data_IF_673903472138
#
_entry.id   IF_673903472138
#
_cell.length_a   1.000
_cell.length_b   1.000
_cell.length_c   1.000
_cell.angle_alpha   90.00
_cell.angle_beta   90.00
_cell.angle_gamma   90.00
#
_symmetry.space_group_name_H-M   'P 1'
#
loop_
_entity.id
_entity.type
_entity.pdbx_description
1 polymer ?
#
# COMPACT_ATOMS: atom_id res chain seq x y z
N UNK A 1 -59.81 72.03 -11.78
CA UNK A 1 -58.99 70.99 -12.62
C UNK A 1 -58.17 70.40 -12.17
N UNK A 2 -57.63 69.47 -11.54
CA UNK A 2 -56.74 68.91 -10.34
C UNK A 2 -56.78 67.18 -10.44
N UNK A 3 -55.81 66.84 -10.68
CA UNK A 3 -55.13 65.40 -11.63
C UNK A 3 -55.09 64.15 -10.44
N UNK A 4 -55.56 63.16 -11.45
CA UNK A 4 -55.44 61.84 -10.86
C UNK A 4 -54.29 61.31 -11.10
N UNK A 5 -53.44 60.85 -10.47
CA UNK A 5 -52.56 59.64 -9.86
C UNK A 5 -52.38 58.52 -10.53
N UNK A 6 -52.07 57.79 -11.52
CA UNK A 6 -52.06 56.15 -12.17
C UNK A 6 -50.82 55.28 -10.85
N UNK A 7 -51.73 54.48 -10.48
CA UNK A 7 -50.74 53.56 -9.86
C UNK A 7 -49.97 52.60 -11.19
N UNK A 8 -48.97 52.56 -11.32
CA UNK A 8 -48.16 51.20 -12.32
C UNK A 8 -48.42 50.28 -11.35
N UNK A 9 -49.04 48.92 -11.47
CA UNK A 9 -48.64 47.12 -11.28
C UNK A 9 -48.04 47.00 -12.24
N UNK A 10 -46.38 46.62 -11.62
CA UNK A 10 -45.57 46.02 -12.40
C UNK A 10 -45.48 44.52 -12.65
N UNK A 11 -46.31 44.04 -13.37
CA UNK A 11 -46.18 42.21 -14.22
C UNK A 11 -44.81 41.68 -14.22
N UNK A 12 -44.31 40.90 -13.11
CA UNK A 12 -43.00 40.01 -13.16
C UNK A 12 -43.33 38.62 -14.42
N UNK A 13 -42.89 38.51 -15.56
CA UNK A 13 -42.79 37.10 -15.84
C UNK A 13 -41.60 36.38 -15.53
N UNK A 14 -42.00 35.21 -15.21
CA UNK A 14 -40.79 34.17 -14.99
C UNK A 14 -40.07 33.96 -15.85
N UNK A 15 -38.85 34.29 -16.11
CA UNK A 15 -38.07 34.05 -16.75
C UNK A 15 -37.74 32.54 -16.44
N UNK A 16 -38.66 31.22 -17.23
CA UNK A 16 -38.03 30.25 -17.26
C UNK A 16 -36.65 29.62 -17.59
N UNK A 17 -35.17 29.65 -16.86
CA UNK A 17 -33.58 29.65 -17.45
C UNK A 17 -34.03 27.63 -17.02
N UNK A 18 -34.37 27.10 -18.56
CA UNK A 18 -33.83 26.12 -19.10
C UNK A 18 -32.31 25.44 -19.10
N UNK A 19 -32.19 24.89 -17.67
CA UNK A 19 -30.85 24.40 -17.41
C UNK A 19 -30.96 23.60 -18.45
N UNK A 20 -29.91 23.76 -19.20
CA UNK A 20 -29.28 22.42 -20.07
C UNK A 20 -28.77 22.02 -19.31
N UNK A 21 -28.82 20.66 -18.41
CA UNK A 21 -27.89 19.55 -17.80
C UNK A 21 -27.58 18.60 -18.93
N UNK A 22 -26.36 19.09 -19.35
CA UNK A 22 -25.14 18.31 -19.56
C UNK A 22 -24.54 18.22 -19.01
N UNK A 23 -24.40 16.71 -18.35
CA UNK A 23 -23.76 16.20 -16.80
C UNK A 23 -22.61 16.53 -17.22
N UNK A 24 -22.04 17.39 -16.55
CA UNK A 24 -20.69 17.46 -16.29
C UNK A 24 -20.37 16.75 -15.31
N UNK A 25 -20.13 15.38 -15.62
CA UNK A 25 -19.27 14.40 -15.07
C UNK A 25 -17.64 15.45 -14.81
N UNK A 26 -17.96 15.82 -13.21
CA UNK A 26 -16.36 16.12 -12.58
C UNK A 26 -15.65 14.99 -12.83
N UNK A 27 -14.45 14.83 -13.33
CA UNK A 27 -13.82 13.86 -13.36
C UNK A 27 -13.25 14.11 -11.87
N UNK A 28 -12.89 13.19 -10.41
CA UNK A 28 -12.38 13.06 -9.36
C UNK A 28 -10.99 14.29 -9.64
N UNK A 29 -10.65 15.04 -9.09
CA UNK A 29 -9.12 15.18 -9.15
C UNK A 29 -8.46 14.40 -8.51
N UNK A 30 -8.32 13.66 -7.42
CA UNK A 30 -7.96 12.70 -6.61
C UNK A 30 -8.59 11.46 -6.19
N UNK A 31 -7.65 10.23 -5.65
CA UNK A 31 -8.48 9.32 -5.61
C UNK A 31 -9.79 9.52 -4.47
N UNK A 32 -10.82 8.47 -4.33
CA UNK A 32 -11.40 8.42 -3.06
C UNK A 32 -10.63 7.70 -2.02
N UNK A 33 -11.12 8.07 -0.82
CA UNK A 33 -11.30 7.70 0.45
C UNK A 33 -10.96 5.99 0.36
N UNK A 34 -10.38 5.25 0.67
CA UNK A 34 -9.64 4.18 0.90
C UNK A 34 -8.52 3.44 1.77
N UNK A 35 -8.53 2.34 1.89
CA UNK A 35 -7.84 1.79 2.30
C UNK A 35 -7.22 0.30 1.76
N UNK A 36 -6.34 -0.42 1.89
CA UNK A 36 -5.78 -1.31 1.27
C UNK A 36 -5.11 -1.45 0.21
N UNK A 37 -5.29 -0.53 -0.57
CA UNK A 37 -4.67 -0.17 -1.97
C UNK A 37 -3.24 -0.19 -1.70
N UNK A 38 -2.44 -0.12 -2.89
CA UNK A 38 -0.77 -0.15 -3.16
C UNK A 38 -0.31 0.73 -3.62
N UNK A 39 1.00 1.17 -3.42
CA UNK A 39 1.58 2.51 -4.14
C UNK A 39 2.85 1.65 -4.71
N UNK A 40 3.15 2.30 -6.02
CA UNK A 40 4.95 2.32 -6.15
C UNK A 40 5.31 3.42 -6.45
N UNK A 41 6.69 3.66 -6.02
CA UNK A 41 7.46 4.63 -7.22
C UNK A 41 7.98 4.30 -8.39
N UNK A 42 7.05 5.51 -9.51
CA UNK A 42 8.29 5.08 -11.00
C UNK A 42 9.13 6.05 -10.84
N UNK A 43 10.71 6.32 -11.19
CA UNK A 43 11.15 7.09 -11.32
C UNK A 43 10.92 7.57 -12.79
N UNK A 44 10.94 6.55 -13.69
CA UNK A 44 11.10 6.95 -15.27
C UNK A 44 10.16 8.11 -15.11
N UNK A 45 8.76 8.39 -15.05
CA UNK A 45 7.99 9.00 -14.61
C UNK A 45 7.32 9.77 -13.67
N UNK A 46 8.66 9.55 -12.85
CA UNK A 46 8.59 10.54 -11.47
C UNK A 46 7.20 11.13 -10.80
N UNK A 47 6.55 9.88 -10.57
CA UNK A 47 5.37 9.66 -10.27
C UNK A 47 5.06 8.26 -9.20
N UNK A 48 4.22 8.70 -8.28
CA UNK A 48 3.85 7.48 -7.44
C UNK A 48 2.42 6.71 -7.98
N UNK A 49 2.31 5.60 -8.40
CA UNK A 49 1.11 4.42 -9.17
C UNK A 49 0.89 4.40 -8.05
N UNK A 50 -0.60 4.68 -7.90
CA UNK A 50 -1.45 3.71 -6.89
C UNK A 50 -2.77 2.70 -7.38
N UNK A 51 -3.06 1.46 -6.81
CA UNK A 51 -4.35 0.81 -7.57
C UNK A 51 -5.12 -0.24 -6.83
N UNK A 52 -5.86 -0.36 -6.86
CA UNK A 52 -7.04 -0.74 -5.96
C UNK A 52 -7.42 -0.05 -4.74
N UNK A 53 -7.34 -1.17 -3.81
CA UNK A 53 -8.03 -0.57 -2.47
C UNK A 53 -9.89 -0.94 -1.92
N UNK A 54 -10.45 -0.22 -0.94
CA UNK A 54 -11.53 -0.05 -0.74
C UNK A 54 -12.07 1.18 -0.27
N UNK A 55 -12.89 1.22 -0.78
CA UNK A 55 -13.65 2.61 -0.85
C UNK A 55 -14.41 2.73 0.10
N UNK A 56 -15.35 3.97 0.47
CA UNK A 56 -17.22 3.79 1.41
C UNK A 56 -17.63 3.12 1.08
N UNK A 57 -18.46 2.28 1.63
CA UNK A 57 -19.63 1.63 1.74
C UNK A 57 -19.70 0.64 2.09
N UNK A 58 -20.86 -0.31 2.71
CA UNK A 58 -20.99 -1.43 3.14
C UNK A 58 -20.80 -2.84 2.82
N UNK A 59 -20.65 -2.75 1.36
CA UNK A 59 -20.97 -4.30 0.42
C UNK A 59 -19.93 -4.04 0.02
N UNK A 60 -19.31 -5.61 -0.36
CA UNK A 60 -18.17 -5.66 -1.42
C UNK A 60 -18.18 -5.47 -2.80
N UNK A 61 -19.25 -4.36 -3.23
CA UNK A 61 -19.10 -3.38 -4.62
C UNK A 61 -18.28 -1.94 -4.40
N UNK A 62 -17.29 -2.21 -2.70
CA UNK A 62 -16.85 -0.62 -2.65
C UNK A 62 -15.03 -1.19 -3.04
N UNK A 63 -14.54 -2.61 -3.62
CA UNK A 63 -13.40 -2.88 -4.00
C UNK A 63 -13.44 -1.96 -5.09
N UNK A 64 -12.11 -1.49 -5.30
CA UNK A 64 -11.55 -0.62 -6.29
C UNK A 64 -10.49 -1.37 -7.24
N UNK A 65 -10.06 -0.90 -8.81
CA UNK A 65 -9.41 -1.34 -9.93
C UNK A 65 -9.09 -0.36 -10.17
N UNK A 66 -9.47 1.11 -10.30
CA UNK A 66 -8.99 1.90 -10.22
C UNK A 66 -7.25 2.57 -10.56
N UNK A 67 -6.67 2.95 -11.38
CA UNK A 67 -5.07 3.55 -11.25
C UNK A 67 -5.08 5.24 -11.05
N UNK A 68 -3.87 5.06 -10.25
CA UNK A 68 -3.87 6.80 -10.24
C UNK A 68 -2.74 6.72 -9.75
N UNK A 69 -2.42 8.35 -10.70
CA UNK A 69 -0.73 8.73 -10.65
C UNK A 69 -0.24 10.11 -9.79
N UNK A 70 0.10 9.85 -9.46
CA UNK A 70 0.55 11.32 -8.22
C UNK A 70 1.51 11.93 -9.19
N UNK A 71 1.67 12.98 -9.56
CA UNK A 71 2.93 13.64 -10.51
C UNK A 71 3.79 14.82 -8.75
N UNK A 72 4.83 13.99 -8.68
CA UNK A 72 5.59 14.66 -7.69
C UNK A 72 6.03 16.16 -8.05
N UNK A 73 6.63 16.54 -9.20
CA UNK A 73 6.61 17.94 -9.21
C UNK A 73 5.62 18.66 -8.95
N UNK A 74 4.43 18.37 -9.64
CA UNK A 74 3.12 19.39 -9.49
C UNK A 74 2.47 18.95 -8.04
N UNK A 75 2.43 18.25 -7.27
CA UNK A 75 1.75 17.53 -5.92
C UNK A 75 0.40 17.11 -6.11
N UNK A 76 -0.15 16.69 -7.40
CA UNK A 76 -1.42 16.55 -7.98
C UNK A 76 -1.97 14.98 -8.81
N UNK A 77 -3.30 14.57 -8.45
CA UNK A 77 -3.67 12.99 -8.73
C UNK A 77 -4.07 13.36 -9.84
N UNK A 78 -3.49 12.49 -10.90
CA UNK A 78 -4.67 11.98 -12.06
C UNK A 78 -5.04 10.75 -12.20
N UNK A 79 -6.53 10.43 -12.55
CA UNK A 79 -6.72 8.90 -13.38
C UNK A 79 -6.19 8.36 -14.77
N UNK A 80 -5.87 7.11 -14.22
CA UNK A 80 -5.17 6.54 -15.22
C UNK A 80 -6.19 5.72 -16.15
N UNK A 81 -6.29 5.62 -17.30
CA UNK A 81 -7.12 4.62 -18.18
C UNK A 81 -6.94 3.56 -18.13
N UNK A 82 -6.78 2.44 -18.12
CA UNK A 82 -6.45 0.87 -18.56
C UNK A 82 -7.79 0.31 -19.28
N UNK A 83 -6.93 -0.32 -20.87
CA UNK A 83 -8.32 -1.02 -21.01
C UNK A 83 -8.99 -2.43 -20.54
N UNK A 84 -8.11 -2.85 -19.81
CA UNK A 84 -8.33 -4.40 -19.63
C UNK A 84 -7.65 -4.51 -17.48
N UNK A 85 -8.11 -3.83 -16.98
CA UNK A 85 -7.89 -4.00 -15.56
C UNK A 85 -8.22 -5.48 -14.92
N UNK A 86 -6.92 -5.74 -14.03
CA UNK A 86 -7.79 -6.52 -12.98
C UNK A 86 -8.69 -6.49 -12.35
N UNK A 87 -9.09 -7.73 -11.78
CA UNK A 87 -10.25 -7.99 -10.77
C UNK A 87 -10.02 -6.86 -10.08
N UNK A 88 -11.15 -5.53 -9.18
CA UNK A 88 -10.88 -4.97 -8.28
C UNK A 88 -10.88 -5.70 -6.80
N UNK A 89 -9.67 -5.24 -5.78
CA UNK A 89 -9.45 -6.25 -5.01
C UNK A 89 -8.57 -4.71 -3.87
N UNK A 90 -8.49 -5.64 -2.84
CA UNK A 90 -7.75 -4.59 -1.56
C UNK A 90 -6.74 -5.76 -1.09
N UNK A 91 -5.34 -4.68 -0.63
CA UNK A 91 -4.37 -5.61 0.14
C UNK A 91 -3.30 -6.58 -0.90
N UNK A 92 -3.54 -6.44 -2.00
CA UNK A 92 -2.98 -6.88 -2.66
C UNK A 92 -1.33 -7.12 -2.77
N UNK A 93 -0.03 -8.07 -3.03
CA UNK A 93 0.83 -7.33 -3.31
C UNK A 93 1.32 -6.78 -4.31
N UNK A 94 2.08 -5.64 -4.58
CA UNK A 94 2.08 -4.67 -5.76
C UNK A 94 3.57 -4.27 -5.38
N UNK A 95 4.61 -4.32 -6.70
CA UNK A 95 6.26 -4.05 -6.71
C UNK A 95 6.30 -3.13 -7.94
N UNK A 96 7.27 -2.60 -7.94
CA UNK A 96 8.28 -2.14 -9.51
C UNK A 96 9.40 -2.87 -9.78
N UNK A 97 9.12 -3.10 -11.06
CA UNK A 97 10.15 -3.68 -11.30
C UNK A 97 10.89 -2.64 -12.76
N UNK A 98 12.26 -2.12 -12.33
CA UNK A 98 12.98 -1.26 -13.15
C UNK A 98 13.25 -1.62 -14.04
N UNK A 99 13.74 -3.27 -14.47
CA UNK A 99 14.17 -4.04 -15.52
C UNK A 99 13.48 -3.98 -16.87
N UNK A 100 11.59 -4.26 -16.42
CA UNK A 100 10.75 -3.97 -17.70
C UNK A 100 9.96 -2.69 -17.43
N UNK A 101 10.19 -1.37 -16.87
CA UNK A 101 9.83 -0.17 -16.45
C UNK A 101 8.34 -0.90 -16.42
N UNK A 102 7.58 -1.89 -15.41
CA UNK A 102 6.83 -2.46 -15.00
C UNK A 102 6.18 -2.08 -13.62
N UNK A 103 5.23 -2.57 -13.47
CA UNK A 103 4.25 -2.95 -11.96
C UNK A 103 4.68 -4.58 -11.73
N UNK A 104 4.23 -5.53 -10.87
CA UNK A 104 3.97 -6.38 -10.74
C UNK A 104 2.94 -6.81 -9.32
N UNK A 105 1.61 -7.72 -10.01
CA UNK A 105 0.62 -7.43 -9.28
C UNK A 105 0.41 -9.03 -8.61
N UNK A 106 0.53 -9.33 -7.19
CA UNK A 106 0.32 -10.90 -6.90
C UNK A 106 -1.37 -10.51 -6.04
N UNK A 107 -2.22 -11.70 -6.12
CA UNK A 107 -2.94 -11.73 -5.05
C UNK A 107 -3.83 -10.84 -4.71
N UNK A 108 -4.04 -10.37 -3.21
CA UNK A 108 -5.20 -9.63 -3.09
C UNK A 108 -6.61 -10.11 -2.32
N UNK A 109 -7.06 -9.64 -2.19
CA UNK A 109 -9.11 -9.69 -1.28
C UNK A 109 -10.06 -9.08 -2.40
N UNK A 110 -10.63 -10.36 -3.24
CA UNK A 110 -12.07 -9.52 -4.01
C UNK A 110 -13.36 -10.08 -3.73
N UNK A 111 -14.02 -9.80 -4.62
CA UNK A 111 -15.33 -9.93 -4.32
C UNK A 111 -15.57 -11.40 -4.37
N UNK A 112 -14.76 -12.32 -5.16
CA UNK A 112 -14.96 -13.91 -5.35
C UNK A 112 -14.09 -14.46 -3.73
N UNK A 113 -13.43 -13.59 -3.06
CA UNK A 113 -12.09 -13.98 -2.18
C UNK A 113 -10.93 -14.05 -2.46
N UNK A 114 -9.99 -14.69 -1.79
CA UNK A 114 -8.67 -14.27 -2.18
C UNK A 114 -7.99 -15.09 -3.63
N UNK A 115 -7.30 -14.16 -4.03
CA UNK A 115 -6.53 -14.14 -5.79
C UNK A 115 -5.02 -14.72 -5.70
N UNK A 116 -4.98 -15.66 -6.83
CA UNK A 116 -3.62 -16.21 -7.03
C UNK A 116 -3.32 -15.44 -8.16
N UNK A 117 -3.83 -15.20 -8.51
CA UNK A 117 -3.27 -14.25 -10.40
C UNK A 117 -2.04 -13.66 -10.22
N UNK A 118 -1.51 -13.40 -10.89
CA UNK A 118 0.06 -12.70 -11.20
C UNK A 118 -0.33 -11.65 -12.52
N UNK A 119 -0.16 -10.34 -12.37
CA UNK A 119 -0.47 -9.25 -13.38
C UNK A 119 0.84 -8.58 -13.41
N UNK A 120 0.93 -7.96 -14.72
CA UNK A 120 2.15 -6.88 -14.96
C UNK A 120 1.05 -5.58 -15.69
N UNK A 121 1.62 -4.59 -15.42
CA UNK A 121 1.24 -3.12 -16.11
C UNK A 121 2.47 -2.71 -16.28
N UNK A 122 2.40 -2.69 -18.19
CA UNK A 122 3.56 -1.58 -18.29
C UNK A 122 3.60 -0.06 -18.16
N UNK A 123 4.44 0.54 -17.87
CA UNK A 123 3.97 1.68 -17.36
C UNK A 123 4.24 3.01 -18.65
N UNK A 124 4.80 2.64 -19.67
CA UNK A 124 4.78 3.46 -20.72
C UNK A 124 3.45 3.12 -21.48
N UNK A 125 2.24 2.42 -21.09
CA UNK A 125 1.27 2.88 -22.41
C UNK A 125 0.12 2.55 -21.02
N UNK A 126 0.19 1.91 -19.81
CA UNK A 126 -0.95 2.01 -18.43
C UNK A 126 -1.77 0.36 -19.16
N UNK A 127 -1.54 -0.05 -19.79
CA UNK A 127 -2.30 -1.57 -20.30
C UNK A 127 -1.43 -2.81 -19.09
N UNK A 128 -2.35 -3.53 -18.80
CA UNK A 128 -2.79 -5.00 -18.10
C UNK A 128 -2.55 -6.20 -18.95
N UNK A 129 -1.61 -6.68 -18.60
CA UNK A 129 -1.75 -8.29 -18.88
C UNK A 129 -1.44 -9.70 -17.55
N UNK A 130 -2.75 -10.07 -17.47
CA UNK A 130 -2.75 -11.15 -16.96
C UNK A 130 -1.05 -12.47 -17.13
N UNK A 131 -0.63 -12.20 -16.33
CA UNK A 131 0.79 -13.30 -16.38
C UNK A 131 0.10 -14.90 -15.78
N UNK A 132 0.22 -15.77 -16.77
CA UNK A 132 -0.55 -17.05 -16.20
C UNK A 132 0.91 -18.04 -15.72
N UNK A 133 1.30 -17.97 -14.77
CA UNK A 133 2.69 -18.69 -14.57
C UNK A 133 1.85 -20.42 -14.16
N UNK A 134 3.03 -21.33 -14.30
CA UNK A 134 2.55 -22.80 -14.67
C UNK A 134 2.66 -23.15 -13.17
N UNK A 135 3.40 -22.58 -12.21
CA UNK A 135 3.09 -22.71 -10.73
C UNK A 135 2.67 -21.29 -10.27
N UNK A 136 2.05 -21.71 -9.22
CA UNK A 136 1.65 -20.12 -8.84
C UNK A 136 1.68 -20.35 -6.69
N UNK A 137 2.02 -19.60 -6.03
CA UNK A 137 1.63 -19.28 -4.95
C UNK A 137 -0.25 -19.40 -4.64
N UNK A 138 -0.43 -19.83 -3.29
CA UNK A 138 -1.82 -20.40 -3.08
C UNK A 138 -2.27 -18.65 -3.04
N UNK A 139 -3.41 -18.12 -3.29
CA UNK A 139 -4.25 -17.24 -3.24
C UNK A 139 -4.21 -16.91 -1.43
N UNK A 140 -3.95 -15.38 -1.98
CA UNK A 140 -3.75 -14.91 -1.08
C UNK A 140 -4.02 -13.29 -0.79
N UNK A 141 -3.70 -12.66 0.67
CA UNK A 141 -3.91 -11.48 0.81
C UNK A 141 -3.17 -11.00 1.84
N UNK A 142 -2.43 -9.77 2.28
CA UNK A 142 -2.08 -8.85 3.26
C UNK A 142 -0.39 -9.65 3.23
N UNK A 143 -0.16 -10.16 2.28
CA UNK A 143 1.21 -10.14 2.02
C UNK A 143 2.32 -9.23 1.87
N UNK A 144 3.57 -9.66 2.33
CA UNK A 144 5.04 -8.77 1.81
C UNK A 144 5.40 -9.53 0.44
N UNK A 145 5.53 -8.29 -0.14
CA UNK A 145 6.37 -8.75 -1.23
C UNK A 145 7.42 -7.29 -1.68
N UNK A 146 8.30 -7.59 -2.16
CA UNK A 146 9.46 -6.60 -2.60
C UNK A 146 10.36 -7.23 -3.75
N UNK A 147 10.85 -5.97 -4.56
CA UNK A 147 11.69 -6.29 -5.77
C UNK A 147 12.82 -6.23 -4.85
N UNK A 148 13.84 -7.43 -5.57
CA UNK A 148 15.58 -7.44 -5.70
C UNK A 148 15.90 -7.00 -6.70
N UNK A 149 16.54 -5.71 -6.76
CA UNK A 149 17.41 -5.22 -7.89
C UNK A 149 18.82 -5.48 -8.36
N UNK A 150 19.52 -6.60 -7.66
CA UNK A 150 20.70 -7.06 -7.91
C UNK A 150 20.22 -8.65 -8.84
N UNK A 151 18.99 -8.97 -8.19
CA UNK A 151 18.92 -10.64 -9.00
C UNK A 151 17.67 -10.34 -10.04
N UNK A 152 16.82 -9.29 -10.01
CA UNK A 152 16.11 -9.08 -10.59
C UNK A 152 14.84 -10.27 -10.70
N UNK A 153 14.35 -10.55 -9.22
CA UNK A 153 13.55 -11.13 -8.82
C UNK A 153 12.82 -10.57 -8.01
N UNK A 154 11.86 -10.80 -7.47
CA UNK A 154 10.05 -10.81 -6.72
C UNK A 154 10.10 -11.64 -5.46
N UNK A 155 10.47 -11.54 -3.88
CA UNK A 155 10.11 -12.08 -2.98
C UNK A 155 8.72 -11.66 -2.46
N UNK A 156 7.87 -13.10 -2.29
CA UNK A 156 6.45 -12.96 -1.57
C UNK A 156 6.95 -13.78 -0.18
N UNK A 157 6.47 -13.42 1.12
CA UNK A 157 6.13 -13.71 1.85
C UNK A 157 4.85 -13.55 2.59
N UNK A 158 4.90 -14.72 3.28
CA UNK A 158 3.42 -14.80 4.51
C UNK A 158 1.59 -14.73 3.75
N UNK A 159 1.28 -13.75 4.19
CA UNK A 159 -0.06 -13.16 4.04
C UNK A 159 -1.12 -14.36 4.58
N UNK A 160 -2.42 -13.68 4.82
CA UNK A 160 -3.22 -14.51 5.12
C UNK A 160 -4.15 -15.51 3.68
N UNK A 161 -4.09 -16.72 3.71
CA UNK A 161 -4.54 -18.06 2.91
C UNK A 161 -6.07 -18.41 2.62
N UNK A 162 -6.46 -19.06 2.09
CA UNK A 162 -8.11 -19.07 1.57
C UNK A 162 -8.59 -20.42 2.89
N UNK A 163 -9.73 -20.48 3.22
CA UNK A 163 -10.38 -20.41 4.40
C UNK A 163 -10.57 -22.07 4.76
N UNK A 164 -9.54 -22.98 3.78
CA UNK A 164 -10.05 -24.62 3.91
C UNK A 164 -8.68 -25.28 3.73
N UNK A 165 -7.57 -24.41 3.59
CA UNK A 165 -6.18 -25.05 3.17
C UNK A 165 -5.45 -23.98 3.86
N UNK A 166 -4.86 -24.69 4.97
CA UNK A 166 -3.33 -23.86 5.81
C UNK A 166 -3.64 -22.31 5.95
N UNK A 167 -4.83 -21.94 6.49
CA UNK A 167 -5.56 -20.41 6.48
C UNK A 167 -4.65 -19.26 6.71
N UNK A 168 -3.28 -19.31 6.80
CA UNK A 168 -2.39 -18.55 6.83
C UNK A 168 -0.45 -19.12 6.01
N UNK A 169 -0.36 -18.31 5.45
CA UNK A 169 0.73 -18.52 4.35
C UNK A 169 1.87 -17.88 5.54
N UNK A 170 3.15 -19.21 4.98
CA UNK A 170 4.20 -18.63 6.10
C UNK A 170 5.74 -19.51 4.82
N UNK A 171 5.11 -19.52 3.61
CA UNK A 171 5.98 -19.99 2.13
C UNK A 171 6.51 -18.95 2.27
N UNK A 172 7.95 -18.92 1.34
CA UNK A 172 8.60 -18.08 0.85
C UNK A 172 8.91 -18.64 -0.95
N UNK A 173 8.12 -17.72 -1.53
CA UNK A 173 7.99 -17.71 -3.16
C UNK A 173 9.19 -16.70 -3.39
N UNK A 174 9.46 -16.99 -4.83
CA UNK A 174 10.27 -16.05 -5.97
C UNK A 174 9.68 -16.44 -7.26
N UNK A 175 9.02 -14.98 -7.56
CA UNK A 175 8.90 -15.09 -9.29
C UNK A 175 10.23 -14.18 -9.98
N UNK A 176 10.12 -14.59 -10.87
CA UNK A 176 10.89 -14.62 -11.94
C UNK A 176 10.55 -13.78 -13.16
N UNK A 177 10.15 -12.43 -13.61
CA UNK A 177 9.14 -12.03 -14.73
C UNK A 177 10.33 -12.20 -15.87
N UNK A 178 11.30 -12.34 -16.32
CA UNK A 178 12.17 -12.98 -17.81
C UNK A 178 11.64 -13.82 -17.83
N UNK A 179 11.55 -14.76 -17.09
CA UNK A 179 10.90 -16.46 -17.75
C UNK A 179 9.67 -16.49 -17.06
N UNK A 180 8.56 -15.56 -16.44
CA UNK A 180 7.24 -15.68 -15.89
C UNK A 180 7.11 -17.23 -14.98
N UNK A 181 7.81 -17.22 -14.06
CA UNK A 181 7.72 -18.62 -13.29
C UNK A 181 7.97 -18.03 -11.56
N UNK A 182 7.51 -18.74 -11.18
CA UNK A 182 7.12 -18.77 -9.36
C UNK A 182 7.92 -19.95 -9.20
N UNK A 183 8.58 -19.90 -8.02
CA UNK A 183 9.52 -20.69 -7.30
C UNK A 183 9.25 -21.21 -5.52
N UNK A 184 8.73 -22.00 -5.09
CA UNK A 184 8.40 -21.81 -3.80
C UNK A 184 10.23 -22.85 -3.12
N UNK A 185 10.85 -21.53 -2.37
CA UNK A 185 11.70 -21.68 -1.71
C UNK A 185 11.96 -22.74 -0.78
N UNK A 186 11.36 -22.96 0.05
CA UNK A 186 11.53 -23.30 0.93
C UNK A 186 12.71 -23.67 1.86
N UNK A 187 13.09 -22.27 2.75
CA UNK A 187 13.90 -22.11 3.32
C UNK A 187 14.22 -22.73 4.82
N UNK A 188 15.27 -23.90 5.37
CA UNK A 188 15.18 -24.16 6.42
C UNK A 188 14.76 -23.86 7.69
N UNK A 189 14.67 -22.36 7.83
CA UNK A 189 14.37 -21.53 8.71
C UNK A 189 12.89 -20.76 8.49
N UNK A 190 12.51 -20.31 8.55
CA UNK A 190 11.06 -19.03 8.60
C UNK A 190 9.99 -18.47 9.47
N UNK A 191 10.33 -16.86 9.45
CA UNK A 191 9.87 -16.15 10.05
C UNK A 191 8.09 -16.72 10.70
N UNK A 192 7.83 -16.18 11.79
CA UNK A 192 6.14 -16.86 12.02
C UNK A 192 5.53 -16.30 11.05
N UNK A 193 4.24 -17.33 10.83
CA UNK A 193 3.23 -17.22 10.21
C UNK A 193 2.08 -15.96 10.54
N UNK A 194 2.37 -15.37 9.60
CA UNK A 194 1.84 -13.86 9.94
C UNK A 194 1.38 -13.44 8.85
N UNK A 195 0.56 -12.03 9.11
CA UNK A 195 0.41 -11.07 7.46
C UNK A 195 -0.19 -9.79 8.23
N UNK A 196 -0.32 -8.83 7.25
CA UNK A 196 -0.38 -7.45 7.54
C UNK A 196 0.94 -7.10 7.99
N UNK A 197 2.58 -7.52 7.83
CA UNK A 197 3.70 -7.45 8.07
C UNK A 197 3.81 -6.51 6.87
N UNK A 198 5.09 -5.87 6.80
CA UNK A 198 5.71 -5.21 5.73
C UNK A 198 7.05 -5.87 5.15
N UNK A 199 7.16 -6.29 3.67
CA UNK A 199 8.40 -6.74 3.17
C UNK A 199 9.22 -5.35 2.30
N UNK A 200 10.63 -5.24 2.34
CA UNK A 200 11.33 -4.49 2.08
C UNK A 200 12.65 -4.96 1.33
N UNK A 201 13.21 -4.10 0.12
CA UNK A 201 14.59 -4.88 0.19
C UNK A 201 14.93 -3.90 0.66
N UNK A 202 16.40 -4.57 1.09
CA UNK A 202 17.30 -3.84 1.39
C UNK A 202 18.43 -3.95 0.42
N UNK A 203 18.81 -2.71 -0.83
CA UNK A 203 20.14 -3.48 -1.90
C UNK A 203 20.93 -2.53 -1.39
N UNK A 204 21.69 -2.31 0.35
CA UNK A 204 22.83 -2.23 0.33
C UNK A 204 23.53 -3.50 0.97
N UNK A 205 22.69 -4.27 1.69
CA UNK A 205 23.28 -5.35 2.23
C UNK A 205 22.60 -6.75 1.31
N UNK A 206 21.82 -6.64 0.19
CA UNK A 206 21.14 -7.74 -0.39
C UNK A 206 20.21 -8.40 0.23
N UNK A 207 19.52 -8.04 0.99
CA UNK A 207 18.70 -8.46 1.80
C UNK A 207 17.15 -7.78 1.92
N UNK A 208 16.40 -9.19 1.93
CA UNK A 208 15.07 -8.44 1.97
C UNK A 208 14.91 -8.38 3.99
N UNK A 209 13.85 -7.53 4.31
CA UNK A 209 13.27 -7.42 5.78
C UNK A 209 12.04 -7.18 5.97
N UNK A 210 11.62 -8.12 7.06
CA UNK A 210 10.33 -8.34 7.22
C UNK A 210 10.09 -7.83 8.43
N UNK A 211 9.10 -7.10 9.07
CA UNK A 211 8.82 -6.46 10.05
C UNK A 211 7.39 -6.16 10.61
N UNK A 212 7.46 -6.22 11.77
CA UNK A 212 5.62 -6.37 12.14
C UNK A 212 5.19 -7.37 11.86
N UNK A 213 3.56 -7.49 11.78
CA UNK A 213 2.83 -8.33 11.17
C UNK A 213 1.74 -9.48 12.74
N UNK A 214 0.95 -9.46 12.53
CA UNK A 214 0.06 -9.99 13.54
C UNK A 214 0.31 -11.19 12.93
N UNK A 215 0.99 -12.36 14.09
CA UNK A 215 1.57 -13.69 14.02
C UNK A 215 0.16 -14.83 14.50
N UNK A 216 0.31 -15.52 13.98
CA UNK A 216 -0.85 -16.71 14.49
C UNK A 216 -0.30 -17.80 14.83
N UNK A 217 -1.15 -18.87 15.87
CA UNK A 217 -0.56 -20.15 15.68
C UNK A 217 -1.51 -21.60 15.70
N UNK A 218 -1.46 -22.36 15.23
CA UNK A 218 -2.22 -23.70 14.63
C UNK A 218 -2.01 -25.02 15.90
N UNK A 219 -2.81 -24.72 16.52
CA UNK A 219 -3.06 -25.58 17.97
C UNK A 219 -4.62 -26.92 17.81
N UNK A 220 -4.05 -27.97 17.56
CA UNK A 220 -5.35 -28.82 17.27
C UNK A 220 -6.43 -28.76 16.75
N UNK A 221 -5.62 -27.93 15.25
CA UNK A 221 -7.17 -27.56 14.14
C UNK A 221 -7.96 -26.28 14.28
N UNK A 222 -7.09 -25.84 15.28
CA UNK A 222 -7.39 -24.40 15.36
C UNK A 222 -6.42 -23.04 14.67
N UNK A 223 -6.58 -22.30 14.66
CA UNK A 223 -6.10 -20.80 14.61
C UNK A 223 -6.59 -19.68 15.50
N UNK A 224 -5.76 -19.30 16.17
CA UNK A 224 -5.55 -18.11 17.10
C UNK A 224 -4.62 -17.90 16.77
N UNK A 225 -4.71 -16.19 17.40
CA UNK A 225 -3.75 -14.99 17.52
C UNK A 225 -2.28 -15.66 18.62
N UNK A 226 -1.33 -15.27 18.02
CA UNK A 226 0.06 -15.77 18.69
C UNK A 226 0.50 -14.48 19.25
N UNK A 227 -0.27 -12.81 18.99
CA UNK A 227 0.29 -11.45 19.13
C UNK A 227 0.98 -10.95 17.70
N UNK A 228 2.04 -9.62 18.03
CA UNK A 228 2.18 -9.40 17.54
C UNK A 228 3.97 -9.52 17.01
N UNK A 229 4.12 -9.45 16.16
CA UNK A 229 5.71 -9.67 15.79
C UNK A 229 6.34 -8.21 16.25
N UNK A 230 7.42 -8.33 17.00
CA UNK A 230 8.40 -7.32 16.90
C UNK A 230 9.58 -7.03 16.98
N UNK A 231 10.26 -8.22 16.32
CA UNK A 231 11.37 -8.79 15.73
C UNK A 231 11.79 -8.36 14.09
N UNK A 232 12.85 -8.03 13.53
CA UNK A 232 12.93 -8.02 12.36
C UNK A 232 13.36 -9.59 11.78
N UNK A 233 13.26 -9.49 10.85
CA UNK A 233 13.32 -10.79 9.93
C UNK A 233 14.54 -10.28 8.68
N UNK A 234 15.56 -11.04 7.92
CA UNK A 234 16.32 -10.41 7.10
C UNK A 234 16.54 -12.14 5.89
N UNK A 235 15.93 -12.22 5.13
CA UNK A 235 15.96 -13.11 4.53
C UNK A 235 17.50 -12.69 3.00
N UNK A 236 18.29 -13.33 2.76
CA UNK A 236 19.11 -13.65 1.92
C UNK A 236 18.69 -15.04 0.72
N UNK A 237 18.36 -14.12 -0.58
CA UNK A 237 18.33 -15.04 -1.65
C UNK A 237 19.16 -15.88 -2.24
N UNK A 238 20.87 -15.06 -2.02
CA UNK A 238 21.44 -16.78 -2.37
C UNK A 238 21.85 -17.61 -1.51
N UNK A 239 21.19 -16.76 -0.14
CA UNK A 239 21.89 -18.70 0.82
C UNK A 239 20.54 -19.30 0.79
N UNK A 240 19.25 -19.02 0.48
CA UNK A 240 18.17 -19.55 1.29
C UNK A 240 17.76 -19.43 2.31
N UNK A 241 17.88 -18.38 3.25
CA UNK A 241 18.29 -18.64 4.66
C UNK A 241 17.38 -17.18 4.98
N UNK A 242 16.42 -17.67 6.08
CA UNK A 242 15.71 -16.19 6.98
C UNK A 242 16.83 -16.36 8.37
N UNK A 243 17.23 -15.02 8.73
CA UNK A 243 17.75 -14.59 10.19
C UNK A 243 16.67 -13.95 10.66
N UNK A 244 16.67 -13.77 12.17
CA UNK A 244 16.16 -13.08 12.97
C UNK A 244 17.20 -12.17 13.40
N UNK A 245 17.04 -11.00 13.67
CA UNK A 245 17.10 -9.97 14.26
C UNK A 245 16.65 -9.24 15.38
N UNK A 246 17.07 -10.05 16.32
CA UNK A 246 16.18 -9.37 17.51
C UNK A 246 16.42 -8.17 17.92
N UNK A 247 15.16 -7.25 18.63
CA UNK A 247 14.99 -5.96 18.59
C UNK A 247 16.31 -5.85 19.91
N UNK A 248 16.43 -4.39 19.36
CA UNK A 248 17.83 -3.76 20.14
C UNK A 248 17.58 -3.73 21.38
N UNK A 249 18.49 -3.75 22.51
CA UNK A 249 17.96 -3.26 24.08
C UNK A 249 17.51 -1.76 24.12
N UNK A 250 17.42 -0.84 23.66
CA UNK A 250 16.99 0.18 23.51
C UNK A 250 15.24 0.62 23.32
N UNK A 251 15.04 1.57 23.21
CA UNK A 251 13.60 2.15 23.25
C UNK A 251 13.01 1.70 21.85
N UNK A 252 12.15 1.12 21.50
CA UNK A 252 11.49 0.13 20.00
C UNK A 252 10.45 0.58 19.69
N UNK A 253 9.81 0.81 19.02
CA UNK A 253 7.99 0.59 18.30
C UNK A 253 7.36 -0.46 19.13
N UNK A 254 6.20 -0.20 19.58
CA UNK A 254 5.27 -1.40 20.12
C UNK A 254 5.40 -2.79 18.87
N UNK A 255 4.91 -3.46 19.07
CA UNK A 255 4.16 -4.85 18.06
C UNK A 255 3.14 -4.56 17.40
N UNK A 256 3.15 -4.52 16.43
CA UNK A 256 1.91 -3.94 15.50
C UNK A 256 1.79 -4.79 14.02
N UNK A 257 0.37 -4.22 13.13
CA UNK A 257 0.50 -4.69 11.89
C UNK A 257 -0.10 -3.90 11.46
N UNK A 258 -0.55 -4.19 9.69
CA UNK A 258 -1.05 -3.05 8.85
C UNK A 258 -0.67 -2.25 9.15
N UNK A 259 0.61 -1.44 9.41
CA UNK A 259 1.38 -0.50 9.14
C UNK A 259 2.25 -0.19 8.26
N UNK A 260 2.50 1.41 7.71
CA UNK A 260 3.25 1.56 6.32
C UNK A 260 4.76 1.47 7.22
N UNK A 261 5.56 0.86 5.91
CA UNK A 261 6.96 0.74 5.77
C UNK A 261 7.37 0.55 4.89
N UNK A 262 8.47 1.61 4.72
CA UNK A 262 9.34 1.75 3.50
C UNK A 262 10.45 1.90 3.80
N UNK A 263 11.49 1.31 3.00
CA UNK A 263 13.05 1.33 3.26
C UNK A 263 13.44 2.51 2.79
N UNK A 264 14.53 3.30 4.00
CA UNK A 264 15.11 4.44 2.77
C UNK A 264 16.54 4.20 2.61
N UNK A 265 17.26 4.21 1.06
CA UNK A 265 18.10 3.63 0.30
C UNK A 265 19.43 4.40 1.14
N UNK A 266 18.86 5.60 1.02
CA UNK A 266 20.01 6.73 1.35
C UNK A 266 20.39 6.61 2.89
N UNK A 267 19.86 6.39 4.09
CA UNK A 267 20.16 6.16 4.99
C UNK A 267 20.20 5.03 5.88
N UNK A 268 19.98 3.98 4.58
CA UNK A 268 19.90 1.97 5.12
C UNK A 268 19.17 2.35 6.30
N UNK A 269 17.93 2.68 6.49
CA UNK A 269 17.02 2.64 7.88
C UNK A 269 15.49 2.09 7.01
N UNK A 270 15.07 1.95 8.13
CA UNK A 270 13.40 1.25 7.66
C UNK A 270 12.38 2.27 8.27
N UNK A 271 11.90 3.15 7.96
CA UNK A 271 10.46 3.96 8.16
C UNK A 271 9.76 3.17 8.30
N UNK A 272 8.49 3.32 9.81
CA UNK A 272 7.41 2.88 10.22
C UNK A 272 6.58 3.75 10.48
N UNK A 273 5.47 3.58 10.16
CA UNK A 273 4.50 4.65 10.59
C UNK A 273 2.86 4.05 10.84
N UNK A 274 2.70 4.12 11.85
CA UNK A 274 0.90 3.64 12.69
C UNK A 274 0.84 2.82 12.45
N UNK A 275 -0.04 1.94 12.31
CA UNK A 275 -0.42 0.74 12.19
C UNK A 275 -1.78 0.02 14.03
N UNK A 276 -2.23 -0.98 13.93
CA UNK A 276 -2.57 -1.35 14.87
C UNK A 276 -1.79 -2.04 15.84
N UNK A 277 -2.13 -1.43 17.28
CA UNK A 277 -1.07 -1.86 18.76
C UNK A 277 -1.96 -2.74 19.23
N UNK A 278 -2.80 -3.46 19.13
CA UNK A 278 -3.82 -4.24 19.92
C UNK A 278 -4.82 -3.01 20.91
N UNK A 279 -4.27 -1.88 20.68
CA UNK A 279 -5.20 -1.12 21.71
C UNK A 279 -6.33 -0.13 20.66
N UNK A 280 -5.25 0.17 20.26
CA UNK A 280 -5.55 1.61 19.44
C UNK A 280 -4.80 1.57 17.87
N UNK A 281 -5.35 2.16 17.14
CA UNK A 281 -4.36 2.46 15.94
C UNK A 281 -3.37 3.51 16.35
N UNK A 282 -2.27 3.57 15.98
CA UNK A 282 -0.83 4.28 15.73
C UNK A 282 -0.86 5.55 15.21
N UNK A 283 -0.08 6.82 14.95
CA UNK A 283 0.44 7.39 14.72
C UNK A 283 1.73 8.39 14.68
N UNK A 284 2.65 7.37 15.19
CA UNK A 284 3.79 7.55 15.86
C UNK A 284 5.00 7.10 14.22
N UNK A 285 5.83 8.15 14.54
CA UNK A 285 6.95 7.63 13.34
C UNK A 285 7.98 6.96 14.09
N UNK A 286 8.82 6.02 13.17
CA UNK A 286 10.12 5.37 13.60
C UNK A 286 10.86 5.08 12.61
N UNK A 287 12.48 5.61 12.88
CA UNK A 287 13.50 5.09 11.85
C UNK A 287 14.09 3.80 13.00
N UNK A 288 14.30 2.72 11.72
CA UNK A 288 15.20 1.96 12.02
C UNK A 288 16.61 1.31 11.31
N UNK A 289 17.44 1.87 11.94
CA UNK A 289 19.06 1.96 11.73
C UNK A 289 19.42 0.17 11.43
N UNK A 290 19.67 -0.54 10.38
CA UNK A 290 20.10 -1.56 9.94
C UNK A 290 21.24 -1.85 10.52
N UNK A 291 22.20 -0.61 10.08
CA UNK A 291 23.78 -1.27 10.04
C UNK A 291 23.78 -1.28 12.39
N UNK A 292 23.27 -0.26 12.97
CA UNK A 292 23.78 0.15 14.45
C UNK A 292 22.54 -1.09 15.70
N UNK A 293 21.86 -1.47 14.49
CA UNK A 293 19.97 -2.32 15.01
C UNK A 293 19.77 -1.47 15.80
N UNK A 294 19.64 -0.03 15.85
CA UNK A 294 18.83 1.24 16.38
C UNK A 294 17.31 1.65 15.97
N UNK A 295 16.91 1.27 16.78
CA UNK A 295 15.10 1.97 16.87
C UNK A 295 15.50 3.67 17.24
N UNK A 296 14.64 4.59 16.66
CA UNK A 296 15.21 6.06 16.81
C UNK A 296 13.73 6.46 16.57
N UNK A 297 12.88 6.94 17.47
CA UNK A 297 11.36 7.48 17.08
C UNK A 297 11.48 8.98 17.32
N UNK A 298 10.60 9.26 16.12
CA UNK A 298 10.62 10.91 15.15
C UNK A 298 9.68 11.61 16.18
N UNK A 299 9.76 12.71 16.44
CA UNK A 299 8.82 13.69 16.63
C UNK A 299 9.05 15.12 15.86
N UNK A 300 7.57 14.77 14.97
CA UNK A 300 7.28 15.85 14.17
C UNK A 300 6.34 17.11 15.01
N UNK A 301 6.38 18.36 14.42
CA UNK A 301 5.29 19.09 14.66
C UNK A 301 3.79 19.18 14.36
N UNK A 302 4.02 18.26 12.62
CA UNK A 302 2.76 18.32 12.24
C UNK A 302 2.54 16.28 12.22
N UNK A 303 1.84 15.82 12.34
CA UNK A 303 1.76 14.21 12.10
C UNK A 303 0.18 13.35 11.56
N UNK A 304 0.34 12.60 10.24
CA UNK A 304 -0.83 12.51 10.04
C UNK A 304 -1.75 11.52 10.77
N UNK A 305 -3.25 11.63 11.05
CA UNK A 305 -3.98 10.92 11.58
C UNK A 305 -3.40 9.34 11.90
N UNK A 306 -4.11 8.64 13.07
CA UNK A 306 -3.50 7.42 13.45
C UNK A 306 -4.45 7.04 12.28
N UNK A 307 -3.55 5.45 11.71
CA UNK A 307 -4.49 4.55 10.61
C UNK A 307 -3.75 3.16 10.76
N UNK A 308 -4.57 2.24 9.96
CA UNK A 308 -4.12 1.01 9.59
C UNK A 308 -4.23 0.79 8.37
N UNK A 309 -3.49 0.26 6.88
CA UNK A 309 -3.66 -0.24 6.12
C UNK A 309 -4.04 1.32 4.70
N UNK A 310 -2.86 1.69 5.53
CA UNK A 310 -2.86 2.95 4.60
C UNK A 310 -1.55 2.25 4.11
N UNK A 311 -1.28 3.22 2.83
CA UNK A 311 -0.10 3.03 2.13
C UNK A 311 1.10 4.13 1.48
N UNK A 312 2.49 3.53 2.01
CA UNK A 312 2.91 4.81 1.78
C UNK A 312 4.11 3.97 0.60
N UNK A 313 5.22 5.06 0.34
CA UNK A 313 6.41 5.03 -0.66
C UNK A 313 7.18 5.60 -0.71
N UNK A 314 8.35 5.46 -0.69
CA UNK A 314 9.91 6.04 -0.72
C UNK A 314 10.24 6.57 -2.28
N UNK A 315 9.83 7.78 -2.70
CA UNK A 315 10.77 8.38 -3.42
C UNK A 315 11.81 9.11 -3.55
N UNK A 316 12.89 8.30 -3.84
CA UNK A 316 14.27 8.47 -4.01
C UNK A 316 14.92 9.27 -4.24
N UNK A 317 14.18 9.65 -5.94
CA UNK A 317 14.44 11.16 -6.66
C UNK A 317 14.65 12.57 -5.54
N UNK A 318 13.66 12.21 -4.60
CA UNK A 318 13.12 13.61 -4.18
C UNK A 318 13.29 13.59 -2.65
N UNK A 319 14.25 12.48 -1.60
CA UNK A 319 13.90 12.25 -0.41
C UNK A 319 12.92 12.31 0.31
N UNK A 320 11.89 11.41 -0.53
CA UNK A 320 10.59 11.67 0.35
C UNK A 320 9.61 10.72 0.74
N UNK A 321 8.98 10.22 2.02
CA UNK A 321 7.95 9.44 1.90
C UNK A 321 6.58 9.79 1.84
N UNK A 322 6.17 9.22 0.71
CA UNK A 322 4.93 9.80 -0.12
C UNK A 322 3.57 8.68 1.12
N UNK A 323 2.52 8.62 1.77
CA UNK A 323 1.94 8.65 2.93
C UNK A 323 0.24 8.71 1.93
N UNK A 324 -0.38 7.39 1.62
CA UNK A 324 -1.99 8.09 1.40
C UNK A 324 -2.95 7.18 2.07
N UNK A 325 -3.78 7.54 2.10
CA UNK A 325 -5.60 6.99 2.51
C UNK A 325 -5.27 6.26 3.83
N UNK A 326 -5.69 5.28 4.14
CA UNK A 326 -5.91 3.91 5.52
C UNK A 326 -7.22 4.15 5.94
N UNK A 327 -7.75 3.25 7.43
CA UNK A 327 -8.42 3.23 7.73
C UNK A 327 -8.32 3.64 9.12
N UNK A 328 -9.40 4.96 9.96
CA UNK A 328 -8.85 5.36 11.16
C UNK A 328 -9.89 4.44 11.94
N UNK A 329 -9.54 4.55 13.38
CA UNK A 329 -10.28 3.81 14.31
C UNK A 329 -12.04 3.73 14.45
N UNK A 330 -12.49 4.32 13.81
CA UNK A 330 -13.97 4.99 13.93
C UNK A 330 -14.27 3.84 12.53
N UNK A 331 -13.36 3.56 11.11
CA UNK A 331 -13.85 2.64 10.36
C UNK A 331 -13.85 3.71 9.36
N UNK A 332 -13.77 4.87 9.77
CA UNK A 332 -13.79 5.79 8.02
C UNK A 332 -12.73 5.71 7.38
N UNK A 333 -12.81 5.95 6.00
CA UNK A 333 -11.75 5.89 5.18
C UNK A 333 -10.58 7.25 4.65
N UNK A 334 -9.37 7.51 4.42
CA UNK A 334 -8.99 8.27 4.57
C UNK A 334 -8.57 8.89 3.03
N UNK A 335 -8.44 9.97 2.48
CA UNK A 335 -8.15 10.35 0.84
C UNK A 335 -7.04 11.70 1.49
N UNK A 336 -6.56 11.28 2.53
CA UNK A 336 -5.15 11.92 2.75
C UNK A 336 -3.88 11.85 2.14
N UNK A 337 -3.29 12.92 1.41
CA UNK A 337 -1.81 12.51 0.98
C UNK A 337 -0.80 13.48 1.98
N UNK A 338 -0.20 12.24 2.43
CA UNK A 338 0.81 12.93 3.71
C UNK A 338 2.27 12.76 2.87
N UNK A 339 3.11 14.20 2.81
CA UNK A 339 4.57 13.87 2.13
C UNK A 339 5.67 14.19 3.71
N UNK A 340 6.49 13.49 4.34
CA UNK A 340 7.37 13.39 4.79
C UNK A 340 8.45 13.45 4.13
N UNK A 341 8.98 14.69 4.35
CA UNK A 341 10.64 15.56 3.99
C UNK A 341 11.88 14.82 4.96
N UNK A 342 12.42 13.90 4.42
CA UNK A 342 13.77 13.47 4.79
C UNK A 342 14.52 14.08 5.28
N UNK A 343 14.82 15.53 4.64
CA UNK A 343 15.68 16.79 4.58
C UNK A 343 14.94 17.35 5.89
N UNK A 344 13.89 17.98 6.41
CA UNK A 344 13.40 19.08 6.98
C UNK A 344 13.13 17.91 8.40
N UNK A 345 12.66 16.32 7.92
CA UNK A 345 12.31 15.59 9.39
C UNK A 345 10.76 16.13 9.67
N UNK A 346 9.81 16.51 8.58
CA UNK A 346 8.67 17.03 8.79
C UNK A 346 7.59 16.28 7.89
N UNK A 347 6.55 16.38 8.48
CA UNK A 347 5.59 15.89 7.90
C UNK A 347 4.28 17.14 7.26
N UNK A 348 3.95 16.93 6.14
CA UNK A 348 3.14 18.30 5.70
C UNK A 348 1.94 17.44 5.05
N UNK A 349 0.69 17.87 4.90
CA UNK A 349 -0.37 17.70 4.49
C UNK A 349 -0.31 18.04 2.83
N UNK A 350 -0.55 17.43 2.11
CA UNK A 350 -1.54 17.87 0.54
C UNK A 350 -2.47 18.12 0.78
N UNK A 351 -3.18 19.31 -0.98
CA UNK A 351 -4.43 19.08 -0.37
C UNK A 351 -5.02 17.98 -1.71
N UNK A 352 -6.00 17.61 -1.63
CA UNK A 352 -6.65 16.90 -2.70
C UNK A 352 -6.75 17.43 -4.02
#
# INVERSE_FOLDING_TARGET
>A
MKRTIKMKYMVIYPVLICALLVGCQINPSSPSARHGAKMIYDPVGKQIIMFGGRGEGKIVGDLLDDIWAFDLEKENWREIKSSSPPPSRLSPGLVYDPSHHQVILFGGYSSRGRLDDTWLLDLNDYEWEEVNPALSPPARSDLGMAYDGSNHIVLLFGGMCLENQRDLCDDTWVFDPESNRWIEMNPPSSPPVMYGHSLNYDFLNDKFLVWGGHMSKFDQGNISSAGYNDSIWSYSYAENQWQEIPPGIQSHPSARYWHQAVYDARLSELFVFGGDGGRRYLADTWFYNLETNIWSKHISEQTPPARIVGTAVYATDYDQIILFGGLRQDFSNLNDTWIFSEISGEWEQKSP
#
